data_IF_732988084504
#
_entry.id   IF_732988084504
#
_cell.length_a   1.000
_cell.length_b   1.000
_cell.length_c   1.000
_cell.angle_alpha   90.00
_cell.angle_beta   90.00
_cell.angle_gamma   90.00
#
_symmetry.space_group_name_H-M   'P 1'
#
loop_
_entity.id
_entity.type
_entity.pdbx_description
1 polymer ?
#
# COMPACT_ATOMS: atom_id res chain seq x y z
N UNK A 1 50.86 17.11 -59.83
CA UNK A 1 50.47 16.22 -58.76
C UNK A 1 50.55 16.27 -57.36
N UNK A 2 49.40 15.92 -56.64
CA UNK A 2 49.93 16.01 -54.84
C UNK A 2 50.03 17.17 -54.36
N UNK A 3 49.02 17.55 -53.28
CA UNK A 3 47.82 16.94 -52.62
C UNK A 3 47.49 18.61 -51.98
N UNK A 4 46.31 17.98 -52.50
CA UNK A 4 44.40 19.10 -51.09
C UNK A 4 44.83 18.40 -49.72
N UNK A 5 45.48 19.28 -48.94
CA UNK A 5 45.12 18.62 -47.47
C UNK A 5 43.30 19.46 -46.90
N UNK A 6 42.84 18.61 -47.26
CA UNK A 6 41.50 18.98 -46.57
C UNK A 6 41.18 18.28 -45.36
N UNK A 7 41.52 19.50 -44.34
CA UNK A 7 41.84 19.51 -42.90
C UNK A 7 39.74 19.14 -42.03
N UNK A 8 39.41 17.70 -42.45
CA UNK A 8 38.13 17.33 -41.76
C UNK A 8 38.02 17.49 -40.61
N UNK A 9 37.85 18.25 -39.70
CA UNK A 9 37.57 18.45 -38.77
C UNK A 9 36.19 17.73 -37.80
N UNK A 10 36.46 16.53 -37.57
CA UNK A 10 35.86 15.38 -36.95
C UNK A 10 35.41 15.71 -35.39
N UNK A 11 34.06 16.47 -35.17
CA UNK A 11 33.86 16.62 -34.44
C UNK A 11 33.07 15.56 -33.63
N UNK A 12 33.86 14.67 -33.21
CA UNK A 12 33.26 13.66 -32.23
C UNK A 12 32.47 13.84 -30.92
N UNK A 13 31.35 14.41 -31.35
CA UNK A 13 29.97 14.46 -30.15
C UNK A 13 29.87 13.46 -29.43
N UNK A 14 31.00 13.60 -28.39
CA UNK A 14 30.74 12.00 -27.31
C UNK A 14 29.71 12.56 -26.72
N UNK A 15 28.51 11.46 -27.18
CA UNK A 15 27.84 11.46 -26.36
C UNK A 15 27.64 10.69 -25.06
N UNK A 16 28.00 11.86 -24.18
CA UNK A 16 28.17 10.95 -22.72
C UNK A 16 26.80 10.83 -21.94
N UNK A 17 26.31 9.38 -22.05
CA UNK A 17 25.16 8.55 -21.91
C UNK A 17 25.82 8.58 -20.05
N UNK A 18 25.13 9.40 -19.38
CA UNK A 18 25.75 8.83 -17.89
C UNK A 18 25.38 7.31 -17.78
N UNK A 19 26.82 6.70 -17.41
CA UNK A 19 26.65 5.16 -17.60
C UNK A 19 25.93 4.93 -15.93
N UNK A 20 25.12 3.90 -16.09
CA UNK A 20 24.36 3.61 -15.11
C UNK A 20 24.97 3.01 -13.68
N UNK A 21 25.52 3.28 -12.75
CA UNK A 21 26.49 3.60 -11.37
C UNK A 21 25.36 2.45 -10.58
N UNK A 22 25.73 0.83 -10.61
CA UNK A 22 25.28 0.42 -9.34
C UNK A 22 25.98 0.92 -8.25
N UNK A 23 24.40 0.31 -7.37
CA UNK A 23 24.39 0.67 -5.54
C UNK A 23 25.71 -0.33 -5.14
N UNK A 24 26.71 0.25 -4.46
CA UNK A 24 27.38 -1.00 -4.01
C UNK A 24 27.02 -1.24 -2.81
N UNK A 25 26.39 -1.07 -2.21
CA UNK A 25 25.35 -1.79 -0.78
C UNK A 25 24.14 -2.82 -1.51
N UNK A 26 24.04 -2.61 -3.04
CA UNK A 26 22.86 -3.60 -3.80
C UNK A 26 21.26 -3.25 -3.63
N UNK A 27 20.72 -4.43 -3.26
CA UNK A 27 19.27 -4.10 -3.55
C UNK A 27 18.33 -4.87 -3.06
N UNK A 28 17.09 -4.53 -2.75
CA UNK A 28 15.98 -4.96 -2.58
C UNK A 28 15.29 -4.88 -3.24
N UNK A 29 13.96 -6.66 -3.69
CA UNK A 29 13.59 -6.51 -4.45
C UNK A 29 12.51 -7.37 -4.16
N UNK A 30 11.34 -7.47 -4.06
CA UNK A 30 9.86 -8.20 -3.02
C UNK A 30 9.00 -8.31 -3.84
N UNK A 31 7.86 -9.37 -3.77
CA UNK A 31 6.81 -9.39 -4.19
C UNK A 31 5.71 -8.44 -3.24
N UNK A 32 4.72 -7.74 -3.23
CA UNK A 32 3.97 -7.46 -2.57
C UNK A 32 2.61 -8.90 -2.83
N UNK A 33 2.96 -9.79 -2.68
CA UNK A 33 1.94 -10.96 -3.16
C UNK A 33 1.15 -11.12 -2.04
N UNK A 34 0.78 -10.45 -0.78
CA UNK A 34 -0.06 -11.10 0.37
C UNK A 34 -1.81 -9.30 0.29
N UNK A 35 -2.57 -9.79 -0.37
CA UNK A 35 -3.86 -9.26 0.13
C UNK A 35 -3.99 -8.32 -1.16
N UNK A 36 -4.85 -7.53 -0.75
CA UNK A 36 -5.16 -6.27 -2.17
C UNK A 36 -4.52 -5.24 -1.81
N UNK A 37 -4.70 -3.86 -2.89
CA UNK A 37 -4.26 -2.60 -2.59
C UNK A 37 -3.78 -2.14 -1.07
N UNK A 38 -4.55 -2.19 -0.48
CA UNK A 38 -4.68 -1.98 1.12
C UNK A 38 -3.54 -2.35 1.80
N UNK A 39 -3.38 -3.67 2.15
CA UNK A 39 -2.34 -4.70 2.85
C UNK A 39 -1.16 -4.61 1.93
N UNK A 40 -0.88 -4.61 0.63
CA UNK A 40 0.17 -4.05 -0.25
C UNK A 40 1.04 -2.81 0.18
N UNK A 41 0.00 -1.77 0.55
CA UNK A 41 0.78 -0.79 0.65
C UNK A 41 1.20 -0.58 2.48
N UNK A 42 -0.08 -1.12 3.07
CA UNK A 42 0.57 -1.44 4.36
C UNK A 42 2.28 -2.02 4.71
N UNK A 43 2.16 -3.27 3.98
CA UNK A 43 3.52 -3.62 4.15
C UNK A 43 4.31 -3.40 3.11
N UNK A 44 4.50 -2.46 2.18
CA UNK A 44 5.48 -1.48 1.74
C UNK A 44 5.72 -0.82 2.44
N UNK A 45 4.95 -0.21 3.96
CA UNK A 45 5.98 1.03 4.82
C UNK A 45 6.77 0.42 5.45
N UNK A 46 6.71 -1.28 6.18
CA UNK A 46 7.71 -1.58 6.30
C UNK A 46 9.00 -1.94 5.26
N UNK A 47 9.11 -2.29 4.43
CA UNK A 47 9.53 -2.70 3.60
C UNK A 47 10.67 -1.67 3.45
N UNK A 48 10.16 -0.13 3.08
CA UNK A 48 10.75 0.95 2.97
C UNK A 48 11.76 0.83 4.33
N UNK A 49 11.18 0.65 5.39
CA UNK A 49 12.29 0.94 6.95
C UNK A 49 13.35 0.24 6.79
N UNK A 50 13.08 -1.25 6.53
CA UNK A 50 13.68 -2.57 6.07
C UNK A 50 14.92 -2.09 5.00
N UNK A 51 14.69 -1.61 3.82
CA UNK A 51 15.76 -1.68 3.03
C UNK A 51 16.44 -0.14 3.30
N UNK A 52 16.10 0.50 4.16
CA UNK A 52 16.63 2.28 4.22
C UNK A 52 17.74 1.28 5.76
N UNK A 53 16.89 0.68 6.45
CA UNK A 53 18.40 0.44 7.53
C UNK A 53 19.55 -0.56 6.81
N UNK A 54 19.37 -1.63 6.24
CA UNK A 54 20.34 -2.08 5.52
C UNK A 54 21.46 -1.08 4.86
N UNK A 55 20.31 0.04 4.23
CA UNK A 55 21.75 0.85 3.66
C UNK A 55 21.60 0.17 2.13
N UNK A 56 20.85 -0.50 1.64
CA UNK A 56 20.42 -1.02 -0.03
C UNK A 56 19.36 -0.04 -0.40
N UNK A 57 19.28 -0.23 -2.12
CA UNK A 57 18.37 0.28 -3.12
C UNK A 57 17.23 -0.41 -2.87
N UNK A 58 15.71 0.41 -2.79
CA UNK A 58 14.87 -0.39 -2.78
C UNK A 58 14.38 -0.53 -4.39
N UNK A 59 14.27 -1.28 -5.16
CA UNK A 59 13.08 -1.56 -6.25
C UNK A 59 11.83 -1.50 -6.24
N UNK A 60 11.05 -0.43 -6.59
CA UNK A 60 9.76 -0.09 -6.38
C UNK A 60 9.00 -1.09 -7.08
N UNK A 61 7.90 -1.81 -5.99
CA UNK A 61 7.35 -3.36 -6.86
C UNK A 61 6.23 -2.27 -7.62
N UNK A 62 5.81 -3.28 -8.62
CA UNK A 62 4.74 -3.48 -9.10
C UNK A 62 3.35 -3.85 -7.90
N UNK A 63 2.37 -2.91 -8.07
CA UNK A 63 0.93 -3.71 -7.07
C UNK A 63 0.25 -4.38 -8.01
N UNK A 64 -0.32 -5.42 -7.40
CA UNK A 64 -0.54 -6.09 -7.75
C UNK A 64 -2.76 -5.97 -8.08
N UNK A 65 -3.54 -6.02 -8.94
CA UNK A 65 -4.34 -5.86 -8.83
C UNK A 65 -5.13 -7.14 -9.39
N UNK A 66 -6.35 -7.76 -8.78
CA UNK A 66 -7.21 -8.94 -9.27
C UNK A 66 -8.66 -8.52 -10.26
N UNK A 67 -8.63 -7.85 -11.39
CA UNK A 67 -9.59 -8.09 -12.01
C UNK A 67 -9.67 -9.49 -12.63
N UNK A 68 -11.00 -10.30 -12.11
CA UNK A 68 -11.40 -11.12 -12.62
C UNK A 68 -11.67 -11.23 -14.04
N UNK A 69 -10.56 -12.23 -15.02
CA UNK A 69 -9.95 -13.83 -13.78
C UNK A 69 -8.34 -13.11 -14.22
N UNK A 70 -7.76 -12.50 -14.10
CA UNK A 70 -6.56 -11.94 -14.54
C UNK A 70 -6.12 -11.75 -13.25
N UNK A 71 -4.62 -11.37 -13.18
CA UNK A 71 -3.61 -10.79 -12.16
C UNK A 71 -3.05 -9.51 -13.32
N UNK A 72 -3.16 -8.38 -12.53
CA UNK A 72 -2.60 -7.38 -13.40
C UNK A 72 -0.99 -6.51 -12.32
N UNK A 73 -0.42 -6.86 -12.97
CA UNK A 73 1.06 -5.79 -12.09
C UNK A 73 1.08 -4.82 -12.81
N UNK A 74 0.74 -3.44 -11.64
CA UNK A 74 0.59 -2.02 -12.22
C UNK A 74 1.83 -1.73 -11.28
N UNK A 75 2.57 -0.85 -12.23
CA UNK A 75 4.55 -0.30 -11.64
C UNK A 75 3.69 0.94 -10.54
N UNK A 76 5.02 0.79 -9.45
CA UNK A 76 4.77 1.94 -8.83
C UNK A 76 4.19 3.46 -9.16
N UNK A 77 4.92 3.39 -10.33
CA UNK A 77 5.39 5.05 -11.05
C UNK A 77 3.89 5.25 -11.68
N UNK A 78 2.94 4.73 -11.81
CA UNK A 78 1.32 5.14 -12.44
C UNK A 78 0.39 4.86 -11.22
N UNK A 79 0.84 5.18 -9.69
CA UNK A 79 0.38 5.14 -9.01
C UNK A 79 0.72 6.26 -8.18
N UNK A 80 2.21 6.18 -7.78
CA UNK A 80 2.58 7.33 -6.97
C UNK A 80 4.01 8.22 -7.84
N UNK A 81 4.53 9.06 -7.24
CA UNK A 81 5.65 9.69 -7.62
C UNK A 81 6.76 8.80 -7.01
N UNK A 82 7.69 8.66 -7.53
CA UNK A 82 9.48 7.84 -7.55
C UNK A 82 10.03 9.02 -7.08
N UNK A 83 9.91 10.23 -7.07
CA UNK A 83 10.55 11.66 -6.50
C UNK A 83 10.29 11.54 -5.11
N UNK A 84 9.09 11.42 -4.69
CA UNK A 84 8.56 11.70 -3.49
C UNK A 84 9.26 10.28 -2.15
N UNK A 85 9.12 9.27 -2.64
CA UNK A 85 9.89 7.75 -2.13
C UNK A 85 11.23 8.26 -2.31
N UNK A 86 11.91 8.39 -2.94
CA UNK A 86 12.96 8.99 -2.92
C UNK A 86 13.93 9.58 -2.17
N UNK A 87 13.34 11.33 -1.23
CA UNK A 87 13.67 11.52 -0.09
C UNK A 87 13.68 10.83 1.09
N UNK A 88 13.08 9.48 0.94
CA UNK A 88 13.47 8.90 1.99
C UNK A 88 14.40 7.90 1.81
N UNK A 89 14.58 7.46 1.28
CA UNK A 89 15.20 5.98 0.77
C UNK A 89 15.87 6.24 -0.46
N UNK A 90 17.06 5.29 -1.06
CA UNK A 90 17.35 5.05 -2.39
C UNK A 90 16.44 4.43 -3.06
N UNK A 91 15.80 4.66 -4.37
CA UNK A 91 14.76 3.73 -4.85
C UNK A 91 15.24 3.78 -6.21
N UNK A 92 15.05 2.75 -7.30
CA UNK A 92 14.69 3.04 -8.61
C UNK A 92 13.28 2.07 -8.86
N UNK A 93 12.80 2.64 -9.99
CA UNK A 93 11.84 1.64 -10.96
C UNK A 93 12.38 0.21 -11.01
N UNK A 94 11.18 -0.84 -11.15
CA UNK A 94 11.45 -1.84 -11.34
C UNK A 94 12.27 -2.07 -13.15
N UNK A 95 11.60 -1.46 -14.14
CA UNK A 95 12.04 -1.21 -15.40
C UNK A 95 13.44 -0.93 -15.42
N UNK A 96 13.72 0.05 -14.49
CA UNK A 96 15.68 0.62 -14.39
C UNK A 96 16.38 -0.75 -14.11
N UNK A 97 15.74 -1.75 -12.60
CA UNK A 97 16.47 -2.67 -12.38
C UNK A 97 16.19 -3.43 -13.12
N UNK A 98 15.25 -4.23 -14.18
CA UNK A 98 15.41 -5.06 -14.99
C UNK A 98 16.32 -4.62 -16.24
N UNK A 99 16.70 -3.75 -16.59
CA UNK A 99 17.38 -3.15 -17.86
C UNK A 99 19.00 -2.89 -17.43
N UNK A 100 19.21 -2.22 -16.26
CA UNK A 100 20.00 -2.01 -15.76
C UNK A 100 21.14 -2.77 -14.64
N UNK A 101 20.36 -3.77 -13.84
CA UNK A 101 20.91 -4.16 -12.23
C UNK A 101 20.91 -5.64 -12.73
N UNK A 102 19.71 -6.30 -13.28
CA UNK A 102 19.53 -7.43 -13.55
C UNK A 102 20.45 -8.15 -14.68
N UNK A 103 20.74 -7.61 -15.62
CA UNK A 103 22.03 -7.94 -16.64
C UNK A 103 23.43 -8.50 -15.97
N UNK A 104 23.51 -7.78 -15.01
CA UNK A 104 25.27 -7.57 -14.60
C UNK A 104 25.62 -8.02 -13.16
N UNK A 105 24.56 -7.74 -12.10
CA UNK A 105 24.67 -7.80 -10.89
C UNK A 105 23.72 -9.06 -10.82
N UNK A 106 22.80 -9.44 -11.59
CA UNK A 106 21.99 -10.53 -11.23
C UNK A 106 21.32 -11.71 -11.83
N UNK A 107 22.10 -11.70 -12.91
CA UNK A 107 22.21 -12.72 -13.86
C UNK A 107 21.31 -13.48 -14.06
N UNK A 108 20.38 -14.32 -14.90
CA UNK A 108 19.84 -15.53 -14.99
C UNK A 108 20.71 -16.68 -14.38
N UNK A 109 20.59 -17.74 -13.70
CA UNK A 109 21.30 -18.91 -13.14
C UNK A 109 21.92 -18.71 -11.73
N UNK A 110 22.11 -17.73 -11.08
CA UNK A 110 22.56 -16.98 -9.69
C UNK A 110 21.25 -15.95 -8.96
N UNK A 111 20.19 -16.21 -9.41
CA UNK A 111 18.87 -15.73 -8.72
C UNK A 111 18.72 -16.37 -7.48
N UNK A 112 18.67 -16.03 -6.45
CA UNK A 112 18.52 -16.66 -5.18
C UNK A 112 16.77 -16.12 -4.44
N UNK A 113 16.15 -16.64 -4.47
CA UNK A 113 14.74 -16.66 -3.60
C UNK A 113 15.25 -16.62 -1.53
N UNK A 114 14.73 -15.09 -1.39
CA UNK A 114 14.97 -15.57 0.57
C UNK A 114 13.47 -15.28 1.06
N UNK A 115 13.71 -16.35 2.06
CA UNK A 115 12.43 -16.75 2.84
C UNK A 115 12.74 -17.25 4.22
N UNK A 116 11.56 -17.39 5.24
CA UNK A 116 11.84 -17.43 6.91
C UNK A 116 12.47 -19.02 6.76
N UNK A 117 12.15 -19.82 6.45
CA UNK A 117 12.35 -20.98 6.42
C UNK A 117 12.35 -21.94 5.54
N UNK A 118 12.70 -23.09 5.02
CA UNK A 118 12.08 -23.72 3.97
C UNK A 118 10.58 -24.69 4.45
N UNK A 119 9.71 -24.30 3.57
CA UNK A 119 8.70 -24.78 3.51
C UNK A 119 8.29 -26.11 2.56
N UNK A 120 7.12 -27.27 2.56
CA UNK A 120 6.81 -28.02 1.37
C UNK A 120 6.05 -27.02 0.47
N UNK A 121 5.96 -27.72 -0.61
CA UNK A 121 5.16 -27.32 -1.69
C UNK A 121 3.69 -27.51 -1.35
N UNK A 122 2.71 -26.86 -1.57
CA UNK A 122 1.42 -26.74 -1.64
C UNK A 122 0.70 -28.23 -2.78
N UNK A 123 1.44 -27.59 -4.27
CA UNK A 123 0.68 -28.04 -5.35
C UNK A 123 1.76 -29.00 -5.87
N UNK A 124 2.81 -29.57 -5.16
CA UNK A 124 3.50 -30.83 -5.71
C UNK A 124 4.28 -31.24 -4.91
N UNK A 125 3.83 -32.58 -4.20
CA UNK A 125 3.64 -33.21 -3.21
C UNK A 125 5.70 -33.71 -3.53
N UNK A 126 5.83 -34.40 -4.59
CA UNK A 126 7.31 -34.59 -4.96
C UNK A 126 8.47 -33.20 -4.86
N UNK A 127 7.88 -31.94 -4.71
CA UNK A 127 8.77 -30.94 -4.70
C UNK A 127 9.82 -30.95 -3.77
N UNK A 128 11.19 -30.48 -4.09
CA UNK A 128 12.12 -30.67 -2.52
C UNK A 128 11.78 -29.66 -1.78
N UNK A 129 11.77 -29.05 -0.49
CA UNK A 129 11.58 -28.50 0.84
C UNK A 129 12.46 -27.16 -0.04
N UNK A 130 11.50 -25.78 0.31
CA UNK A 130 12.42 -24.77 -0.22
C UNK A 130 11.50 -23.37 0.03
N UNK A 131 12.11 -22.33 -0.85
CA UNK A 131 10.42 -21.05 -0.45
C UNK A 131 9.47 -21.25 -1.42
N UNK A 132 9.70 -22.31 -2.75
CA UNK A 132 8.60 -22.07 -3.75
C UNK A 132 8.23 -20.82 -3.74
N UNK A 133 8.98 -19.42 -4.23
CA UNK A 133 8.96 -18.44 -4.21
C UNK A 133 7.67 -17.75 -5.81
N UNK A 134 7.75 -18.81 -6.78
CA UNK A 134 6.25 -18.27 -7.70
C UNK A 134 5.11 -19.54 -7.61
N UNK A 135 5.23 -20.00 -6.39
CA UNK A 135 3.83 -21.00 -6.41
C UNK A 135 3.05 -20.54 -6.06
N UNK A 136 1.59 -20.25 -7.06
CA UNK A 136 0.20 -20.34 -6.79
C UNK A 136 0.01 -18.73 -7.59
N UNK A 137 -1.12 -18.00 -7.09
CA UNK A 137 -1.21 -17.05 -7.35
C UNK A 137 -1.63 -16.02 -6.21
N UNK A 138 -0.86 -14.67 -6.39
CA UNK A 138 -0.06 -14.31 -7.74
C UNK A 138 1.76 -14.16 -7.67
N UNK A 139 2.28 -15.29 -6.88
CA UNK A 139 3.31 -15.73 -6.50
C UNK A 139 4.21 -15.47 -8.01
N UNK A 140 3.60 -16.71 -9.09
CA UNK A 140 4.12 -16.69 -10.37
C UNK A 140 3.95 -15.74 -11.07
N UNK A 141 2.85 -15.27 -11.49
CA UNK A 141 2.43 -13.82 -12.33
C UNK A 141 3.88 -12.94 -12.07
N UNK A 142 4.06 -12.50 -10.68
CA UNK A 142 4.64 -11.87 -10.38
C UNK A 142 5.96 -11.47 -10.69
N UNK A 143 6.61 -12.58 -10.69
CA UNK A 143 8.55 -12.80 -11.07
C UNK A 143 8.15 -13.20 -12.31
N UNK A 144 7.11 -13.46 -13.17
CA UNK A 144 6.84 -13.92 -14.77
C UNK A 144 7.32 -12.82 -15.22
N UNK A 145 6.69 -11.71 -14.83
CA UNK A 145 6.31 -10.27 -15.28
C UNK A 145 7.65 -9.37 -15.71
N UNK A 146 8.84 -9.92 -14.66
CA UNK A 146 9.80 -9.40 -14.58
C UNK A 146 10.90 -10.20 -14.86
N UNK A 147 10.57 -11.26 -15.62
CA UNK A 147 11.22 -12.44 -15.93
C UNK A 147 11.93 -13.41 -15.41
N UNK A 148 11.74 -13.13 -13.97
CA UNK A 148 12.45 -13.79 -12.60
C UNK A 148 11.73 -15.21 -12.65
N UNK A 149 12.88 -16.12 -12.87
CA UNK A 149 13.17 -17.35 -11.99
C UNK A 149 13.64 -17.60 -10.96
N UNK A 150 13.79 -18.45 -9.33
CA UNK A 150 14.73 -18.58 -9.10
C UNK A 150 15.44 -19.58 -9.07
N UNK A 151 16.75 -20.30 -8.86
CA UNK A 151 17.65 -20.99 -9.12
C UNK A 151 18.18 -21.65 -7.78
N UNK A 152 18.15 -20.76 -6.27
CA UNK A 152 18.80 -21.10 -5.35
C UNK A 152 17.69 -20.77 -4.10
N UNK A 153 17.61 -21.07 -3.06
CA UNK A 153 17.35 -20.30 -1.62
C UNK A 153 17.89 -20.16 -0.76
N UNK A 154 18.08 -18.92 0.30
CA UNK A 154 18.29 -18.43 1.18
C UNK A 154 17.51 -17.96 2.08
N UNK A 155 17.81 -18.59 3.73
CA UNK A 155 17.11 -18.39 4.70
C UNK A 155 17.57 -17.92 5.49
N UNK A 156 16.37 -16.95 6.33
CA UNK A 156 16.67 -15.75 7.64
C UNK A 156 16.43 -15.39 8.10
N UNK A 157 15.02 -16.74 8.84
CA UNK A 157 14.55 -17.17 9.87
C UNK A 157 15.64 -17.32 11.34
N UNK A 158 16.92 -17.06 11.27
CA UNK A 158 18.01 -17.90 12.34
C UNK A 158 18.16 -16.40 12.64
N UNK A 159 18.12 -15.11 11.89
CA UNK A 159 18.80 -13.78 11.98
C UNK A 159 17.69 -13.23 13.70
N UNK A 160 18.39 -12.66 14.14
CA UNK A 160 16.93 -12.33 15.73
C UNK A 160 16.64 -11.08 14.86
N UNK A 161 15.19 -11.31 15.41
CA UNK A 161 14.07 -10.39 14.88
C UNK A 161 13.66 -10.18 13.47
N UNK A 162 14.01 -11.27 12.63
CA UNK A 162 13.66 -12.25 11.25
C UNK A 162 14.20 -10.72 10.38
N UNK A 163 13.27 -9.78 9.89
CA UNK A 163 13.09 -8.49 9.21
C UNK A 163 13.22 -7.53 9.81
N UNK A 164 12.69 -7.44 11.93
CA UNK A 164 13.05 -6.30 12.15
C UNK A 164 14.43 -5.93 12.81
N UNK A 165 14.38 -5.40 12.40
CA UNK A 165 15.81 -4.82 12.21
C UNK A 165 15.92 -3.23 13.34
N UNK A 166 14.74 -3.37 14.09
CA UNK A 166 14.56 -2.88 15.59
C UNK A 166 15.16 -4.00 16.75
N UNK A 167 15.19 -5.04 16.15
CA UNK A 167 16.00 -6.00 17.12
C UNK A 167 17.82 -6.06 17.32
N UNK A 168 17.81 -5.87 18.62
CA UNK A 168 19.57 -5.55 19.11
C UNK A 168 20.57 -6.54 18.11
N UNK A 169 21.63 -6.66 17.38
CA UNK A 169 22.09 -7.28 16.52
C UNK A 169 21.61 -7.46 14.83
N UNK A 170 20.54 -7.58 14.86
CA UNK A 170 19.45 -7.78 13.61
C UNK A 170 20.57 -7.41 12.19
N UNK A 171 20.72 -6.41 12.66
CA UNK A 171 21.34 -5.21 11.03
C UNK A 171 22.47 -5.81 10.96
N UNK A 172 23.34 -6.53 11.72
CA UNK A 172 24.53 -6.93 11.91
C UNK A 172 24.62 -8.31 11.39
N UNK A 173 23.84 -8.53 11.74
CA UNK A 173 23.83 -10.07 11.11
C UNK A 173 23.15 -10.24 9.73
N UNK A 174 22.57 -9.71 9.32
CA UNK A 174 22.07 -9.28 8.33
C UNK A 174 22.70 -8.96 7.03
N UNK A 175 23.91 -8.06 7.62
CA UNK A 175 25.11 -7.67 6.80
C UNK A 175 26.39 -8.85 6.66
N UNK A 176 26.62 -9.42 7.75
CA UNK A 176 27.41 -10.97 7.81
C UNK A 176 26.56 -11.95 7.32
N UNK A 177 25.95 -12.36 6.77
CA UNK A 177 24.90 -13.22 6.47
C UNK A 177 25.02 -13.16 4.54
N UNK A 178 24.44 -12.16 4.60
CA UNK A 178 24.14 -11.74 3.08
C UNK A 178 24.74 -9.82 2.89
N UNK A 179 26.03 -10.37 2.85
CA UNK A 179 27.22 -8.64 2.09
C UNK A 179 26.46 -8.65 0.45
N UNK A 180 26.62 -7.21 0.44
CA UNK A 180 26.55 -6.90 -1.16
C UNK A 180 27.39 -7.92 -2.40
N UNK A 181 28.64 -8.13 -1.76
CA UNK A 181 29.30 -8.58 -2.69
C UNK A 181 29.05 -10.30 -3.68
N UNK A 182 28.51 -11.01 -2.08
CA UNK A 182 28.10 -12.15 -2.49
C UNK A 182 26.24 -12.20 -3.06
N UNK A 183 25.77 -11.27 -2.21
CA UNK A 183 24.11 -11.22 -2.80
C UNK A 183 24.05 -9.64 -2.37
N UNK A 184 24.30 -9.15 -4.34
CA UNK A 184 23.81 -7.94 -4.69
C UNK A 184 22.60 -7.24 -4.96
N UNK A 185 21.73 -8.63 -4.58
CA UNK A 185 19.63 -8.47 -4.87
C UNK A 185 19.40 -9.27 -4.07
N UNK A 186 18.40 -8.58 -2.91
CA UNK A 186 18.14 -9.51 -1.59
C UNK A 186 17.00 -9.70 -2.51
N UNK A 187 16.12 -10.62 -2.44
CA UNK A 187 14.85 -11.30 -3.69
C UNK A 187 13.71 -11.37 -3.00
N UNK A 188 12.75 -10.86 -2.34
CA UNK A 188 11.61 -11.86 -1.52
C UNK A 188 10.43 -12.02 -1.54
N UNK A 189 10.32 -13.24 -2.01
CA UNK A 189 8.75 -13.82 -2.29
C UNK A 189 7.56 -13.05 -1.75
N UNK A 190 7.72 -12.95 0.01
CA UNK A 190 6.91 -11.65 0.44
C UNK A 190 7.50 -10.75 1.20
N UNK A 191 6.94 -9.79 1.65
CA UNK A 191 7.44 -8.71 1.50
C UNK A 191 8.34 -9.02 3.23
N UNK A 192 9.26 -8.76 3.39
CA UNK A 192 10.33 -8.26 4.45
C UNK A 192 9.37 -7.69 5.56
N UNK A 193 8.36 -7.72 5.93
CA UNK A 193 7.64 -6.09 6.30
C UNK A 193 6.49 -7.05 7.77
N UNK A 194 6.18 -6.18 8.68
CA UNK A 194 5.17 -7.13 9.22
C UNK A 194 3.95 -6.97 8.98
N UNK A 195 2.86 -7.64 9.00
CA UNK A 195 1.41 -7.09 8.87
C UNK A 195 0.25 -7.70 10.14
N UNK A 196 -0.17 -6.74 10.15
CA UNK A 196 -0.34 -5.55 9.85
C UNK A 196 0.92 -4.43 10.08
N UNK A 197 1.17 -3.32 9.65
CA UNK A 197 2.13 -2.39 9.78
C UNK A 197 2.43 -1.61 11.28
N UNK A 198 2.96 -1.65 11.90
CA UNK A 198 3.81 -1.30 13.12
C UNK A 198 3.09 0.44 13.04
N UNK A 199 3.07 1.15 14.13
CA UNK A 199 2.85 2.57 14.51
C UNK A 199 4.25 3.41 14.13
N UNK A 200 4.95 2.64 14.45
CA UNK A 200 6.58 3.28 13.92
C UNK A 200 6.94 3.40 12.53
N UNK A 201 5.81 2.73 11.28
CA UNK A 201 6.16 3.49 10.28
C UNK A 201 5.15 4.09 9.54
N UNK A 202 4.05 3.78 10.24
CA UNK A 202 3.06 4.96 9.66
C UNK A 202 3.52 6.53 8.94
N UNK A 203 3.84 7.15 9.71
CA UNK A 203 4.71 8.58 9.48
C UNK A 203 5.16 8.41 7.73
N UNK A 204 5.94 7.20 7.30
CA UNK A 204 6.45 7.06 5.98
C UNK A 204 5.28 7.10 4.73
N UNK A 205 3.86 6.98 5.30
CA UNK A 205 2.94 7.67 3.95
C UNK A 205 2.95 8.66 3.46
N UNK A 206 3.94 10.02 3.93
CA UNK A 206 3.81 11.03 3.77
C UNK A 206 5.02 11.42 2.62
N UNK A 207 5.56 9.95 1.96
CA UNK A 207 6.35 9.75 1.10
C UNK A 207 6.04 9.35 -0.33
N UNK A 208 4.31 8.79 -0.09
CA UNK A 208 3.74 7.85 -0.97
C UNK A 208 2.69 9.43 -1.47
N UNK A 209 3.21 9.74 -2.31
CA UNK A 209 2.32 10.62 -3.38
C UNK A 209 1.97 9.75 -4.79
N UNK A 210 0.46 10.38 -4.83
CA UNK A 210 -0.29 10.74 -5.58
C UNK A 210 0.27 10.56 -7.42
N UNK A 211 0.18 10.00 -8.28
CA UNK A 211 1.15 10.34 -9.18
C UNK A 211 -0.29 11.77 -9.80
N UNK A 212 0.59 12.34 -10.52
CA UNK A 212 -0.17 13.42 -11.47
C UNK A 212 -1.35 13.10 -12.33
N UNK A 213 -1.52 11.96 -12.90
CA UNK A 213 -3.28 11.27 -13.41
C UNK A 213 -4.08 10.93 -12.34
N UNK A 214 -3.54 10.36 -10.99
CA UNK A 214 -4.88 9.97 -10.09
C UNK A 214 -4.90 11.25 -9.33
N UNK A 215 -3.99 11.84 -8.65
CA UNK A 215 -4.14 13.71 -8.25
C UNK A 215 -5.04 14.66 -8.75
N UNK A 216 -4.87 14.66 -10.82
CA UNK A 216 -5.49 14.98 -11.56
C UNK A 216 -7.23 14.47 -11.76
N UNK A 217 -7.12 13.25 -11.93
CA UNK A 217 -8.47 13.01 -11.39
C UNK A 217 -9.72 13.31 -10.29
N UNK A 218 -8.82 13.09 -9.28
CA UNK A 218 -9.44 12.87 -7.61
C UNK A 218 -9.58 14.65 -7.90
N UNK A 219 -9.26 15.65 -8.44
CA UNK A 219 -8.91 16.83 -8.40
C UNK A 219 -10.55 16.97 -8.80
N UNK A 220 -10.28 16.94 -10.24
CA UNK A 220 -11.37 17.46 -11.18
C UNK A 220 -12.87 16.13 -10.61
N UNK A 221 -12.62 15.53 -10.06
CA UNK A 221 -14.09 14.79 -9.47
C UNK A 221 -14.95 15.70 -8.24
N UNK A 222 -13.79 15.98 -7.82
CA UNK A 222 -14.25 16.68 -6.30
C UNK A 222 -14.74 18.58 -6.97
N UNK A 223 -13.85 18.74 -8.43
CA UNK A 223 -14.39 20.06 -8.41
C UNK A 223 -16.21 20.03 -9.13
N UNK A 224 -16.38 19.04 -9.86
CA UNK A 224 -17.51 19.16 -10.28
C UNK A 224 -18.75 17.92 -9.75
N UNK A 225 -17.98 17.41 -8.96
CA UNK A 225 -19.48 17.06 -8.19
C UNK A 225 -19.53 17.30 -6.28
N UNK A 226 -18.68 17.76 -6.12
CA UNK A 226 -17.93 17.94 -4.70
C UNK A 226 -18.30 19.13 -3.83
N UNK A 227 -19.25 19.72 -3.76
CA UNK A 227 -19.23 21.27 -2.94
C UNK A 227 -18.93 20.81 -1.93
N UNK A 228 -17.33 21.63 -1.25
CA UNK A 228 -17.23 21.85 0.12
C UNK A 228 -18.02 22.46 1.23
N UNK A 229 -17.75 22.36 2.06
CA UNK A 229 -16.78 21.27 2.97
C UNK A 229 -17.54 19.91 2.30
N UNK A 230 -17.26 18.57 2.48
CA UNK A 230 -17.78 17.58 2.03
C UNK A 230 -17.22 16.68 2.75
N UNK A 231 -18.05 15.54 3.25
CA UNK A 231 -17.54 14.64 4.13
C UNK A 231 -17.53 13.09 2.67
N UNK A 232 -16.05 12.80 3.10
CA UNK A 232 -15.72 11.37 2.36
C UNK A 232 -16.08 10.25 3.54
N UNK A 233 -16.72 8.96 2.79
CA UNK A 233 -17.08 7.90 3.52
C UNK A 233 -16.14 6.71 2.99
N UNK A 234 -16.04 5.75 3.58
CA UNK A 234 -15.46 4.24 3.00
C UNK A 234 -16.55 3.45 3.25
N UNK A 235 -17.17 2.53 3.08
CA UNK A 235 -18.00 1.65 2.80
C UNK A 235 -17.45 0.65 2.73
N UNK A 236 -17.40 -0.61 3.51
CA UNK A 236 -16.42 -1.98 3.07
C UNK A 236 -17.69 -2.82 3.37
N UNK A 237 -18.17 -3.11 2.39
CA UNK A 237 -19.51 -3.96 2.53
C UNK A 237 -19.94 -5.15 1.78
N UNK A 238 -18.69 -5.63 0.86
CA UNK A 238 -18.82 -7.03 0.14
C UNK A 238 -18.88 -8.66 1.29
N UNK A 239 -19.56 -9.56 0.98
CA UNK A 239 -19.81 -10.42 1.11
C UNK A 239 -18.68 -11.40 2.49
N UNK A 240 -17.53 -11.25 1.61
CA UNK A 240 -16.10 -11.55 2.46
C UNK A 240 -16.02 -10.91 3.20
N UNK A 241 -16.34 -9.76 3.15
CA UNK A 241 -15.78 -8.61 4.68
C UNK A 241 -16.85 -9.11 6.07
N UNK A 242 -18.36 -9.28 5.30
CA UNK A 242 -19.14 -9.91 6.86
C UNK A 242 -18.64 -10.99 7.59
N UNK A 243 -18.31 -12.12 6.77
CA UNK A 243 -17.55 -13.15 7.36
C UNK A 243 -16.13 -12.78 7.99
N UNK A 244 -15.44 -11.97 7.49
CA UNK A 244 -13.80 -11.95 8.54
C UNK A 244 -14.75 -10.96 9.85
N UNK A 245 -16.11 -10.18 9.57
CA UNK A 245 -16.29 -9.34 11.05
C UNK A 245 -17.04 -10.45 11.96
N UNK A 246 -17.65 -11.69 11.42
CA UNK A 246 -18.47 -12.98 12.18
C UNK A 246 -17.11 -13.47 13.31
N UNK A 247 -16.04 -13.32 12.91
CA UNK A 247 -15.15 -13.77 13.56
C UNK A 247 -14.99 -13.23 15.06
N UNK A 248 -15.17 -11.88 15.48
CA UNK A 248 -15.02 -11.31 16.48
C UNK A 248 -16.08 -11.91 17.04
N UNK A 249 -15.51 -12.19 18.68
CA UNK A 249 -16.65 -12.44 19.43
C UNK A 249 -18.08 -11.63 19.72
N UNK A 250 -18.60 -11.91 20.09
CA UNK A 250 -19.75 -10.90 20.50
C UNK A 250 -20.10 -9.92 21.36
N UNK A 251 -19.06 -10.01 21.85
CA UNK A 251 -19.07 -8.63 23.32
C UNK A 251 -17.71 -7.71 22.50
N UNK A 252 -16.61 -8.57 22.40
CA UNK A 252 -15.54 -7.56 21.95
C UNK A 252 -14.10 -8.39 21.83
N UNK A 253 -13.50 -7.99 20.90
CA UNK A 253 -11.80 -8.32 21.29
C UNK A 253 -10.84 -7.38 21.42
N UNK A 254 -9.94 -7.87 22.01
CA UNK A 254 -7.96 -6.60 22.29
C UNK A 254 -7.74 -7.20 21.47
N UNK A 255 -7.92 -8.34 20.59
CA UNK A 255 -6.53 -8.96 19.69
C UNK A 255 -6.94 -7.70 18.08
N UNK A 256 -5.98 -7.58 17.86
CA UNK A 256 -5.84 -6.73 16.55
C UNK A 256 -6.24 -7.50 15.33
N UNK A 257 -7.12 -6.93 14.60
CA UNK A 257 -7.66 -7.35 13.12
C UNK A 257 -7.51 -6.62 12.07
N UNK A 258 -6.70 -6.93 11.41
CA UNK A 258 -6.05 -6.03 10.17
C UNK A 258 -5.34 -4.16 10.94
N UNK A 259 -6.43 -3.85 10.16
CA UNK A 259 -5.78 -2.12 10.67
C UNK A 259 -6.50 -1.26 11.59
N UNK A 260 -7.05 -2.71 12.58
CA UNK A 260 -7.77 -2.03 13.22
C UNK A 260 -7.26 -0.83 14.79
N UNK A 261 -5.62 -1.46 14.95
CA UNK A 261 -4.87 -0.22 15.69
C UNK A 261 -4.78 1.39 15.31
N UNK A 262 -5.82 1.70 13.77
CA UNK A 262 -5.62 2.89 13.35
C UNK A 262 -6.53 3.70 13.96
N UNK A 263 -7.31 2.80 15.32
CA UNK A 263 -8.26 3.66 15.93
C UNK A 263 -8.07 4.04 17.71
N UNK A 264 -6.98 3.26 17.40
CA UNK A 264 -6.44 3.66 19.19
C UNK A 264 -6.32 5.26 19.40
N UNK A 265 -7.02 5.68 20.31
CA UNK A 265 -6.50 7.11 20.75
C UNK A 265 -7.83 8.38 19.95
N UNK A 266 -8.52 7.44 19.49
CA UNK A 266 -9.60 8.17 19.15
C UNK A 266 -10.32 7.99 20.19
N UNK A 267 -11.29 9.59 20.66
CA UNK A 267 -11.65 10.04 21.89
C UNK A 267 -13.30 9.24 22.29
N UNK A 268 -13.78 8.29 21.73
CA UNK A 268 -14.55 7.04 22.21
C UNK A 268 -14.69 5.75 21.80
N UNK A 269 -13.11 5.63 21.58
CA UNK A 269 -12.71 4.12 21.16
C UNK A 269 -12.10 3.48 22.33
N UNK A 270 -12.78 2.61 23.20
CA UNK A 270 -11.98 1.88 24.58
C UNK A 270 -10.88 0.84 24.18
N UNK A 271 -10.22 0.49 22.98
CA UNK A 271 -9.67 -0.28 22.52
C UNK A 271 -10.44 -1.58 22.66
N UNK A 272 -11.40 -2.23 22.55
CA UNK A 272 -12.32 -3.19 21.85
C UNK A 272 -13.05 -2.89 20.89
N UNK A 273 -12.85 -3.83 19.94
CA UNK A 273 -13.29 -4.14 18.61
C UNK A 273 -14.39 -5.09 18.78
N UNK A 274 -15.31 -4.17 18.09
CA UNK A 274 -16.37 -4.81 17.93
C UNK A 274 -16.85 -5.19 16.90
N UNK A 275 -18.23 -6.24 16.77
CA UNK A 275 -18.93 -6.05 15.32
C UNK A 275 -19.61 -4.73 14.69
N UNK A 276 -19.94 -4.10 15.56
CA UNK A 276 -20.44 -2.93 14.62
C UNK A 276 -19.60 -1.85 14.16
N UNK A 277 -18.18 -2.10 14.82
CA UNK A 277 -17.10 -1.19 14.41
C UNK A 277 -16.04 -1.67 13.21
N UNK A 278 -16.31 -3.06 12.89
CA UNK A 278 -15.92 -3.96 11.94
C UNK A 278 -17.01 -3.34 10.69
N UNK A 279 -18.26 -4.01 10.66
CA UNK A 279 -18.98 -4.02 10.02
C UNK A 279 -20.67 -3.17 10.41
N UNK A 280 -20.37 -1.88 10.17
CA UNK A 280 -21.66 -1.19 10.59
C UNK A 280 -23.10 -1.26 10.46
N UNK A 281 -24.07 -1.62 11.15
CA UNK A 281 -25.29 -1.32 10.10
C UNK A 281 -25.67 -0.33 9.62
N UNK A 282 -26.42 -0.56 8.34
CA UNK A 282 -27.07 0.45 7.40
C UNK A 282 -27.85 2.23 8.46
N UNK A 283 -28.13 1.48 9.81
CA UNK A 283 -28.69 2.45 10.76
C UNK A 283 -27.49 3.40 11.32
N UNK A 284 -26.61 2.65 11.55
CA UNK A 284 -25.50 3.59 12.42
C UNK A 284 -24.68 4.40 11.12
N UNK A 285 -24.49 3.53 9.74
CA UNK A 285 -24.00 4.35 9.02
C UNK A 285 -24.26 5.59 8.45
N UNK A 286 -25.64 5.80 8.47
CA UNK A 286 -26.81 6.94 7.95
C UNK A 286 -26.72 7.83 9.39
N UNK A 287 -26.79 7.42 10.46
CA UNK A 287 -27.00 8.37 11.61
C UNK A 287 -25.37 8.95 12.06
N UNK A 288 -24.19 8.44 11.68
CA UNK A 288 -23.16 9.12 11.85
C UNK A 288 -22.28 10.13 10.54
N UNK A 289 -23.09 9.38 9.42
CA UNK A 289 -23.31 10.73 8.02
C UNK A 289 -23.66 12.00 8.44
N UNK A 290 -25.49 12.07 9.04
CA UNK A 290 -25.99 12.57 9.01
C UNK A 290 -25.13 13.97 9.94
N UNK A 291 -25.61 13.53 11.59
CA UNK A 291 -24.38 13.99 12.52
C UNK A 291 -23.33 15.03 11.89
N UNK A 292 -22.77 14.19 11.07
CA UNK A 292 -21.20 14.67 10.61
C UNK A 292 -21.28 15.83 10.08
N UNK A 293 -22.63 16.13 8.93
CA UNK A 293 -22.79 16.16 7.92
C UNK A 293 -23.48 18.03 8.66
N UNK A 294 -24.32 17.48 9.74
CA UNK A 294 -24.77 18.19 10.57
C UNK A 294 -23.21 19.25 11.59
N UNK A 295 -22.51 18.51 11.90
CA UNK A 295 -21.44 18.91 12.35
C UNK A 295 -20.36 20.15 11.94
N UNK A 296 -20.40 19.43 10.65
CA UNK A 296 -19.39 20.28 9.35
C UNK A 296 -20.01 21.53 8.82
N UNK A 297 -21.12 21.34 8.82
CA UNK A 297 -22.23 21.91 7.58
C UNK A 297 -21.94 21.64 6.46
N UNK A 298 -21.91 20.26 5.86
CA UNK A 298 -21.32 19.48 5.01
C UNK A 298 -22.59 20.04 3.86
N UNK A 299 -21.77 20.17 2.16
CA UNK A 299 -22.56 20.74 1.49
C UNK A 299 -22.88 19.31 0.33
N UNK A 300 -21.90 18.31 0.74
CA UNK A 300 -22.26 17.34 -0.59
C UNK A 300 -21.01 15.81 0.39
N UNK A 301 -21.42 14.47 0.06
CA UNK A 301 -20.84 13.69 0.19
C UNK A 301 -20.39 12.85 -0.37
N UNK A 302 -19.09 11.97 -0.45
CA UNK A 302 -18.41 11.36 -1.11
C UNK A 302 -18.63 9.86 -1.03
N UNK A 303 -18.95 8.78 -1.54
CA UNK A 303 -18.51 7.22 -1.07
C UNK A 303 -18.00 6.46 -2.11
N UNK A 304 -17.33 6.20 -1.35
CA UNK A 304 -16.04 5.13 -1.92
C UNK A 304 -16.83 4.02 -1.29
N UNK A 305 -16.99 2.73 -1.66
CA UNK A 305 -17.52 1.66 -1.10
C UNK A 305 -17.56 -0.09 -2.30
N UNK A 306 -16.40 -1.30 -1.58
CA UNK A 306 -16.14 -2.26 -2.54
C UNK A 306 -17.23 -2.83 -3.00
N UNK A 307 -18.59 -2.77 -3.00
CA UNK A 307 -19.67 -3.47 -3.23
C UNK A 307 -20.92 -2.28 -3.08
N UNK A 308 -21.47 -1.69 -2.25
CA UNK A 308 -22.83 -1.04 -2.26
C UNK A 308 -22.25 0.21 -1.74
N UNK A 309 -22.64 1.48 -2.10
CA UNK A 309 -22.60 2.83 -1.94
C UNK A 309 -23.74 3.27 -1.32
N UNK A 310 -24.40 2.56 -1.20
CA UNK A 310 -26.50 3.26 -0.72
C UNK A 310 -26.41 4.52 -0.97
N UNK A 311 -25.94 5.27 -2.39
CA UNK A 311 -26.42 6.78 -2.92
C UNK A 311 -27.80 6.89 -2.28
N UNK A 312 -28.70 6.18 -3.12
CA UNK A 312 -30.24 6.37 -2.75
C UNK A 312 -30.60 6.57 -1.55
N UNK A 313 -30.57 5.67 -0.51
CA UNK A 313 -30.21 5.75 0.95
C UNK A 313 -29.73 7.00 1.45
N UNK A 314 -28.83 7.53 1.23
CA UNK A 314 -28.25 8.67 1.43
C UNK A 314 -28.75 9.43 1.03
N UNK A 315 -29.42 9.92 -0.30
CA UNK A 315 -29.99 11.23 -0.81
C UNK A 315 -30.95 11.47 -0.46
N UNK A 316 -32.04 10.21 0.00
CA UNK A 316 -33.10 10.34 0.79
C UNK A 316 -32.85 10.74 2.21
N UNK A 317 -31.82 10.52 2.87
CA UNK A 317 -31.99 10.80 4.39
C UNK A 317 -31.25 12.13 4.39
N UNK A 318 -30.46 12.43 3.25
CA UNK A 318 -29.77 13.50 3.44
C UNK A 318 -31.20 15.04 2.85
N UNK A 319 -31.68 14.62 2.17
CA UNK A 319 -33.23 15.57 1.54
C UNK A 319 -33.53 16.73 2.74
N UNK A 320 -33.52 16.53 4.03
CA UNK A 320 -33.74 17.83 4.86
C UNK A 320 -32.27 18.75 4.60
N UNK A 321 -31.25 18.44 4.79
CA UNK A 321 -30.24 19.22 4.36
C UNK A 321 -29.68 19.79 2.89
N UNK A 322 -30.98 20.03 1.76
CA UNK A 322 -30.74 19.64 0.47
C UNK A 322 -29.15 19.36 -0.45
N UNK A 323 -28.73 18.45 0.39
CA UNK A 323 -27.22 18.29 -0.54
C UNK A 323 -27.49 16.67 -0.63
N UNK A 324 -26.68 16.12 -1.71
CA UNK A 324 -26.59 14.65 -2.18
C UNK A 324 -25.39 14.05 -2.20
N UNK A 325 -25.03 12.98 -2.04
CA UNK A 325 -24.33 11.78 -1.98
C UNK A 325 -23.97 11.43 -3.55
N UNK A 326 -22.77 11.52 -3.67
CA UNK A 326 -21.92 10.89 -4.99
C UNK A 326 -20.93 9.73 -4.76
N UNK A 327 -20.66 9.50 -6.07
CA UNK A 327 -19.67 7.74 -6.14
C UNK A 327 -18.69 8.36 -7.68
N UNK A 328 -17.69 7.29 -7.63
CA UNK A 328 -17.21 7.59 -9.16
C UNK A 328 -18.05 6.20 -9.87
N UNK A 329 -18.56 6.27 -11.03
CA UNK A 329 -19.19 6.00 -11.97
C UNK A 329 -18.29 5.03 -13.05
N UNK A 330 -17.45 4.00 -13.29
CA UNK A 330 -17.45 3.03 -11.89
C UNK A 330 -16.49 3.81 -11.38
N UNK A 331 -16.63 3.02 -10.32
CA UNK A 331 -15.53 3.41 -9.14
C UNK A 331 -13.97 2.92 -9.53
N UNK A 332 -13.23 3.96 -9.53
CA UNK A 332 -11.51 3.62 -9.39
C UNK A 332 -11.22 3.70 -7.74
N UNK A 333 -10.89 2.58 -7.07
CA UNK A 333 -10.06 2.54 -5.86
C UNK A 333 -9.37 3.25 -5.50
N UNK A 334 -8.43 3.86 -6.48
CA UNK A 334 -6.88 4.17 -6.38
C UNK A 334 -7.53 6.35 -6.52
N UNK A 335 -8.56 5.93 -7.07
CA UNK A 335 -8.95 7.99 -7.17
C UNK A 335 -9.72 7.50 -5.89
N UNK A 336 -10.89 6.97 -5.64
CA UNK A 336 -11.69 7.15 -4.11
C UNK A 336 -10.35 7.63 -3.50
N UNK A 337 -9.49 6.62 -3.05
CA UNK A 337 -8.46 6.98 -2.08
C UNK A 337 -8.15 8.90 -2.05
N UNK A 338 -7.83 8.70 -3.40
CA UNK A 338 -7.79 10.14 -3.52
C UNK A 338 -8.08 11.13 -3.31
N UNK A 339 -9.50 11.01 -3.75
CA UNK A 339 -10.64 11.91 -3.28
C UNK A 339 -10.93 11.89 -1.87
N UNK A 340 -10.97 10.31 -0.73
CA UNK A 340 -10.70 10.52 0.01
C UNK A 340 -9.50 11.42 1.36
N UNK A 341 -8.47 11.41 0.94
CA UNK A 341 -7.42 12.39 1.30
C UNK A 341 -7.76 13.37 0.93
N UNK A 342 -8.67 13.76 0.69
CA UNK A 342 -8.60 15.32 0.38
C UNK A 342 -10.19 16.01 1.09
N UNK A 343 -10.85 14.77 1.25
CA UNK A 343 -12.22 15.21 1.80
C UNK A 343 -12.01 16.19 3.27
N UNK A 344 -13.11 16.93 3.74
CA UNK A 344 -13.06 18.27 4.86
C UNK A 344 -12.70 17.31 6.47
N UNK A 345 -13.79 16.43 6.47
CA UNK A 345 -14.05 15.41 7.49
C UNK A 345 -13.90 13.63 6.46
N UNK A 346 -13.16 12.59 6.91
CA UNK A 346 -13.22 11.39 6.69
C UNK A 346 -13.77 10.36 7.75
N UNK A 347 -14.56 9.97 6.95
CA UNK A 347 -15.23 8.82 8.15
C UNK A 347 -15.42 7.39 7.83
N UNK A 348 -13.80 6.54 8.07
CA UNK A 348 -13.16 5.32 7.89
C UNK A 348 -13.85 4.26 8.28
N UNK A 349 -13.42 2.77 7.89
CA UNK A 349 -13.94 1.42 8.94
C UNK A 349 -12.35 1.29 9.72
N UNK A 350 -12.65 0.99 10.66
CA UNK A 350 -11.60 1.37 11.44
C UNK A 350 -10.64 -0.53 11.01
N UNK A 351 -11.32 -1.63 10.68
CA UNK A 351 -10.63 -2.83 10.24
C UNK A 351 -10.15 -2.46 8.99
N UNK A 352 -10.39 -1.86 8.36
CA UNK A 352 -10.09 -1.54 6.46
C UNK A 352 -8.91 -0.75 6.45
N UNK A 353 -7.65 -2.18 6.35
CA UNK A 353 -6.19 -1.66 5.37
C UNK A 353 -6.24 -0.48 4.04
N UNK A 354 -7.33 -0.47 3.84
CA UNK A 354 -7.65 0.52 2.96
C UNK A 354 -8.24 1.78 3.69
N UNK A 355 -9.15 2.02 4.42
CA UNK A 355 -9.16 3.00 5.03
C UNK A 355 -8.22 3.61 6.13
N UNK A 356 -7.08 2.59 6.07
CA UNK A 356 -5.72 2.83 7.33
C UNK A 356 -4.65 4.16 6.30
N UNK A 357 -4.99 3.22 4.47
CA UNK A 357 -3.75 4.25 4.16
C UNK A 357 -4.50 5.83 3.85
N UNK A 358 -6.22 6.02 4.01
CA UNK A 358 -6.63 7.90 3.64
C UNK A 358 -6.32 8.20 5.27
N UNK A 359 -6.41 7.42 6.33
CA UNK A 359 -5.76 7.50 7.72
C UNK A 359 -4.54 8.22 7.86
N UNK A 360 -3.80 7.75 6.98
CA UNK A 360 -2.23 7.68 7.38
C UNK A 360 -2.07 8.92 6.10
N UNK A 361 -2.24 9.23 5.31
CA UNK A 361 -2.43 10.17 4.39
C UNK A 361 -2.77 11.60 4.89
N UNK A 362 -3.97 11.13 5.64
CA UNK A 362 -4.56 12.47 6.45
C UNK A 362 -3.67 12.83 7.58
N UNK A 363 -3.23 11.96 8.52
CA UNK A 363 -2.29 12.10 9.79
C UNK A 363 -1.46 13.00 9.30
N UNK A 364 -0.79 12.58 8.62
CA UNK A 364 0.62 12.94 8.07
C UNK A 364 0.79 13.91 6.63
N UNK A 365 -0.45 14.43 6.68
CA UNK A 365 -0.86 15.92 6.07
C UNK A 365 -0.45 17.66 6.76
N UNK A 366 -0.11 18.32 5.85
CA UNK A 366 -0.33 19.41 6.78
C UNK A 366 -1.35 20.51 5.92
N UNK A 367 -2.31 20.79 6.48
CA UNK A 367 -2.65 20.79 7.83
C UNK A 367 -3.36 19.62 7.94
N UNK A 368 -3.25 18.95 9.42
CA UNK A 368 -3.41 17.97 9.76
C UNK A 368 -5.13 17.84 9.31
N UNK A 369 -6.05 16.57 8.68
CA UNK A 369 -7.33 16.42 8.43
C UNK A 369 -7.74 15.65 9.07
N UNK A 370 -9.30 16.00 9.63
CA UNK A 370 -9.53 14.97 11.07
C UNK A 370 -10.42 13.86 10.18
N UNK A 371 -10.22 12.89 11.04
CA UNK A 371 -11.03 11.32 10.50
C UNK A 371 -11.87 11.17 11.76
N UNK A 372 -13.10 10.40 11.62
CA UNK A 372 -13.46 8.98 12.53
C UNK A 372 -14.05 8.00 12.16
N UNK A 373 -14.09 7.21 12.87
CA UNK A 373 -14.64 5.86 12.32
C UNK A 373 -16.08 5.69 12.23
N UNK A 374 -16.72 4.68 11.65
CA UNK A 374 -17.81 3.54 11.99
C UNK A 374 -17.85 2.90 13.04
N UNK A 375 -19.19 3.08 13.89
CA UNK A 375 -19.28 1.89 15.48
C UNK A 375 -18.80 2.76 16.06
N UNK A 376 -17.57 3.70 16.11
CA UNK A 376 -16.74 4.52 16.99
C UNK A 376 -17.95 5.73 17.78
N UNK A 377 -18.77 5.98 18.95
CA UNK A 377 -19.73 7.13 19.10
C UNK A 377 -19.39 7.08 20.83
N UNK A 378 -19.93 8.60 20.92
CA UNK A 378 -19.57 8.69 22.19
C UNK A 378 -20.62 8.70 22.63
N UNK A 379 -21.03 8.53 23.99
CA UNK A 379 -22.57 7.71 24.52
C UNK A 379 -23.18 9.03 25.10
N UNK A 380 -23.59 10.31 24.43
CA UNK A 380 -24.05 11.66 24.85
C UNK A 380 -24.95 11.55 22.83
N UNK A 381 -25.68 10.64 23.47
CA UNK A 381 -27.18 11.10 22.84
C UNK A 381 -28.30 9.82 22.35
N UNK A 382 -28.48 9.17 23.35
CA UNK A 382 -30.00 8.70 23.99
C UNK A 382 -30.54 9.58 24.49
N UNK A 383 -31.29 10.91 23.57
CA UNK A 383 -32.35 11.34 24.77
C UNK A 383 -33.79 10.49 23.85
N UNK A 384 -34.36 10.00 24.47
CA UNK A 384 -35.37 8.83 24.58
C UNK A 384 -36.13 10.19 24.45
N UNK A 385 -37.08 10.46 23.32
CA UNK A 385 -38.07 11.06 23.22
C UNK A 385 -39.52 10.36 23.14
#
# INVERSE_FOLDING_TARGET
MRFIVLLILLLVVSASGTRFEPDPNGYVVFCPCMGRFGNQVDQLLGVMQFTKYLERTLVLPNFIEYPYPDTVMVPFESIFQVAEIRKYLKAIRMVVFQREVMPTLWPKGNRTALCWSPRKSIYDEGAPVGCHAKEGNPFGPYWDKIGVSFERDEYYGDIPGGYDLTVRGSKTAWLEKFPASEYPVLAFPSPPAPFPSRPSTWELQRYLKWSSRISGKASQFIKEKLTRPFVGIHLRNDNDWNRVCEHIPSTSSNQPLFASMQCDGEEFYDGKLTKEICSPSPTTIIDQVIDMVGKIGARSVFVSSDRDHMIETFNDALQAYEIKAYRLNPDDALVSLAVLGQADHFIGNCVSTFSHFVRRERTFSKPLKPTSYFGIIGHNRRIEL
#
